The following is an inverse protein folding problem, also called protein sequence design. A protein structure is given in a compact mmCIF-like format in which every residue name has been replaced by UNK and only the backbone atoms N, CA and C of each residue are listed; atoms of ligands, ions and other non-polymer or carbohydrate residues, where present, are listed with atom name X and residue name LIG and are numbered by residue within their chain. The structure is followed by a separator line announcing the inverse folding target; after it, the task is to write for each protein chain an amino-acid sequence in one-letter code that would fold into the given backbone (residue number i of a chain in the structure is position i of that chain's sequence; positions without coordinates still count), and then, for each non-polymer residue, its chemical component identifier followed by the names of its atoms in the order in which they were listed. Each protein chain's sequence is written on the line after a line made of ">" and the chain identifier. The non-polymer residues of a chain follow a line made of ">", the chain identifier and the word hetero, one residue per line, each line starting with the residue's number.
data_IF_467763975561
#
_entry.id   IF_467763975561
#
_cell.length_a   1.000
_cell.length_b   1.000
_cell.length_c   1.000
_cell.angle_alpha   90.00
_cell.angle_beta   90.00
_cell.angle_gamma   90.00
#
_symmetry.space_group_name_H-M   'P 1'
#
loop_
_entity.id
_entity.type
_entity.pdbx_description
1 polymer ?
#
# COMPACT_ATOMS: atom_id res chain seq x y z
N UNK A 1 -5.09 -21.45 45.81
CA UNK A 1 -6.47 -22.00 45.93
C UNK A 1 -7.13 -22.18 44.84
N UNK A 2 -7.50 -23.42 44.87
CA UNK A 2 -8.47 -23.90 43.85
C UNK A 2 -10.12 -23.74 44.32
N UNK A 3 -10.49 -23.15 43.52
CA UNK A 3 -12.09 -22.86 43.36
C UNK A 3 -12.81 -23.40 42.32
N UNK A 4 -13.40 -24.92 42.32
CA UNK A 4 -14.57 -25.28 41.98
C UNK A 4 -15.74 -25.00 42.03
N UNK A 5 -16.20 -24.17 41.08
CA UNK A 5 -17.78 -24.20 40.91
C UNK A 5 -18.08 -25.06 39.76
N UNK A 6 -19.33 -26.15 40.63
CA UNK A 6 -19.85 -26.88 39.85
C UNK A 6 -21.20 -26.30 39.42
N UNK A 7 -21.61 -26.26 38.58
CA UNK A 7 -22.73 -26.02 37.77
C UNK A 7 -23.46 -24.98 36.34
N UNK A 8 -22.57 -24.18 35.99
CA UNK A 8 -22.82 -23.48 34.98
C UNK A 8 -21.87 -23.59 34.27
N UNK A 9 -22.08 -24.06 32.85
CA UNK A 9 -21.46 -24.36 31.62
C UNK A 9 -21.52 -22.24 31.07
N UNK A 10 -20.46 -21.75 31.12
CA UNK A 10 -19.91 -20.44 31.13
C UNK A 10 -19.99 -20.81 29.46
N UNK A 11 -21.16 -20.20 28.59
CA UNK A 11 -21.09 -20.02 27.09
C UNK A 11 -19.47 -19.25 26.90
N UNK A 12 -18.84 -19.84 26.80
CA UNK A 12 -17.30 -18.72 26.13
C UNK A 12 -17.93 -17.79 25.35
N UNK A 13 -17.13 -16.35 25.19
CA UNK A 13 -17.60 -15.46 23.89
C UNK A 13 -17.28 -16.16 23.19
N UNK A 14 -18.34 -16.22 22.10
CA UNK A 14 -18.22 -16.73 20.32
C UNK A 14 -17.82 -15.76 20.05
N UNK A 15 -16.20 -16.37 19.41
CA UNK A 15 -15.45 -15.40 18.36
C UNK A 15 -16.03 -15.97 17.36
N UNK A 16 -16.91 -14.88 17.28
CA UNK A 16 -17.15 -14.34 15.45
C UNK A 16 -16.14 -13.74 15.02
N UNK A 17 -15.30 -14.63 14.21
CA UNK A 17 -14.52 -14.36 13.08
C UNK A 17 -15.08 -14.03 11.82
N UNK A 18 -16.02 -12.65 11.45
CA UNK A 18 -15.94 -12.38 9.93
C UNK A 18 -14.77 -12.83 9.67
N UNK A 19 -15.16 -13.75 8.30
CA UNK A 19 -14.24 -13.71 7.46
C UNK A 19 -14.36 -12.92 6.62
N UNK A 20 -13.04 -11.62 6.74
CA UNK A 20 -12.63 -10.67 5.46
C UNK A 20 -13.28 -11.49 4.19
N UNK A 21 -14.35 -10.97 3.01
CA UNK A 21 -14.17 -10.94 1.89
C UNK A 21 -13.01 -10.93 0.82
N UNK A 22 -11.83 -10.49 1.71
CA UNK A 22 -10.74 -9.66 0.63
C UNK A 22 -9.41 -10.83 1.53
N UNK A 23 -8.31 -10.75 0.30
CA UNK A 23 -6.97 -11.50 0.88
C UNK A 23 -6.02 -10.05 1.38
N UNK A 24 -6.06 -9.51 2.24
CA UNK A 24 -5.02 -8.44 2.22
C UNK A 24 -3.42 -8.42 2.39
N UNK A 25 -2.79 -7.30 1.05
CA UNK A 25 -1.40 -7.18 0.88
C UNK A 25 -0.98 -6.46 1.65
N UNK A 26 -1.81 -5.25 2.61
CA UNK A 26 -0.61 -4.34 3.24
C UNK A 26 -2.02 -3.49 3.65
N UNK A 27 -2.21 -2.95 5.18
CA UNK A 27 -3.37 -2.15 5.51
C UNK A 27 -2.03 -1.56 6.20
N UNK A 28 -1.15 -0.97 6.15
CA UNK A 28 -0.11 -0.48 6.80
C UNK A 28 0.04 -0.54 8.11
N UNK A 29 -0.95 -1.37 8.79
CA UNK A 29 -0.72 -1.31 10.65
C UNK A 29 0.33 -1.96 11.38
N UNK A 30 0.97 -2.87 10.51
CA UNK A 30 2.29 -3.40 11.05
C UNK A 30 3.36 -2.82 10.93
N UNK A 31 3.94 -1.89 10.60
CA UNK A 31 4.65 -0.49 10.77
C UNK A 31 4.81 -0.39 12.06
N UNK A 32 6.28 0.28 12.36
CA UNK A 32 6.37 0.96 14.15
C UNK A 32 7.64 2.08 14.17
N UNK A 33 7.88 2.24 14.87
CA UNK A 33 8.64 3.81 14.96
C UNK A 33 10.02 3.19 15.71
N UNK A 34 10.03 2.02 15.71
CA UNK A 34 11.52 1.39 16.22
C UNK A 34 12.54 1.36 15.27
N UNK A 35 13.73 1.91 16.07
CA UNK A 35 15.06 2.07 14.95
C UNK A 35 15.87 0.95 15.19
N UNK A 36 16.51 0.22 14.21
CA UNK A 36 17.62 -0.59 14.13
C UNK A 36 18.39 0.10 15.41
N UNK A 37 19.55 -1.06 15.62
CA UNK A 37 19.24 -2.34 15.76
C UNK A 37 18.89 -3.33 16.37
N UNK A 38 17.30 -2.79 16.94
CA UNK A 38 16.54 -3.37 17.29
C UNK A 38 15.66 -4.69 16.94
N UNK A 39 15.86 -6.03 17.26
CA UNK A 39 15.12 -6.81 16.28
C UNK A 39 13.40 -7.09 15.97
N UNK A 40 12.98 -5.98 16.78
CA UNK A 40 11.41 -5.39 16.76
C UNK A 40 11.00 -4.36 15.56
N UNK A 41 12.23 -3.89 14.83
CA UNK A 41 12.40 -2.57 14.06
C UNK A 41 11.60 -3.11 13.07
N UNK A 42 10.67 -2.28 12.56
CA UNK A 42 9.71 -2.81 11.50
C UNK A 42 9.35 -1.62 10.31
N UNK A 43 10.03 -0.73 10.04
CA UNK A 43 9.59 0.68 9.79
C UNK A 43 9.37 0.83 8.19
N UNK A 44 8.23 1.79 7.91
CA UNK A 44 7.83 1.14 6.32
C UNK A 44 8.75 1.55 5.57
N UNK A 45 9.45 2.54 5.20
CA UNK A 45 10.68 2.16 4.05
C UNK A 45 11.82 1.05 4.33
N UNK A 46 11.71 0.64 5.36
CA UNK A 46 12.61 -0.68 5.33
C UNK A 46 11.95 -1.71 4.71
N UNK A 47 10.38 -1.67 4.16
CA UNK A 47 10.29 -2.46 3.19
C UNK A 47 9.28 -2.39 2.42
N UNK A 48 9.12 -0.99 2.39
CA UNK A 48 8.35 -0.04 1.09
C UNK A 48 9.90 0.18 0.15
N UNK A 49 10.26 -0.09 -0.72
CA UNK A 49 11.59 -0.01 -1.32
C UNK A 49 11.53 1.31 -2.73
N UNK A 50 11.96 2.47 -1.99
CA UNK A 50 11.71 3.93 -2.69
C UNK A 50 12.99 4.71 -3.45
N UNK A 51 12.80 5.78 -3.88
CA UNK A 51 14.05 5.99 -4.14
C UNK A 51 14.94 7.13 -3.22
N UNK A 52 15.22 6.90 -2.09
CA UNK A 52 16.07 7.26 -1.32
C UNK A 52 17.73 6.73 -1.37
N UNK A 53 18.38 7.41 -1.35
CA UNK A 53 19.86 7.25 -2.00
C UNK A 53 20.25 7.16 -3.36
N UNK A 54 18.97 7.16 -4.38
CA UNK A 54 18.97 7.48 -5.33
C UNK A 54 18.52 8.65 -6.42
N UNK A 55 19.40 8.56 -7.67
CA UNK A 55 19.01 10.11 -8.46
C UNK A 55 17.77 9.95 -9.28
N UNK A 56 17.36 9.01 -9.91
CA UNK A 56 16.22 8.26 -10.77
C UNK A 56 15.03 7.64 -10.58
N UNK A 57 14.44 7.74 -9.15
CA UNK A 57 13.58 7.47 -8.68
C UNK A 57 13.11 8.96 -7.29
N UNK A 58 12.19 9.18 -7.59
CA UNK A 58 11.32 10.18 -7.00
C UNK A 58 10.70 10.21 -6.19
N UNK A 59 10.80 8.67 -5.37
CA UNK A 59 9.51 8.79 -4.39
C UNK A 59 10.44 8.73 -2.92
N UNK A 60 9.93 8.92 -1.96
CA UNK A 60 9.95 9.12 -0.66
C UNK A 60 8.59 8.45 0.31
N UNK A 61 9.22 7.34 0.72
CA UNK A 61 7.81 6.60 1.83
C UNK A 61 8.62 6.75 3.28
N UNK A 62 7.35 7.49 4.18
CA UNK A 62 7.29 7.25 5.30
C UNK A 62 8.14 8.75 5.44
N UNK A 63 7.84 9.17 7.04
CA UNK A 63 8.23 10.51 7.56
C UNK A 63 9.58 10.21 7.96
N UNK A 64 10.69 11.49 7.74
CA UNK A 64 11.99 11.52 8.25
C UNK A 64 12.41 11.24 9.55
N UNK A 65 11.29 10.93 10.64
CA UNK A 65 11.28 11.07 11.66
C UNK A 65 9.92 10.34 12.52
N UNK A 66 10.19 9.45 13.42
CA UNK A 66 8.75 9.14 13.91
C UNK A 66 7.82 10.11 14.38
N UNK A 67 6.61 9.54 14.29
CA UNK A 67 5.87 8.70 13.69
C UNK A 67 6.17 8.31 12.27
N UNK A 68 6.59 7.00 11.70
CA UNK A 68 7.31 6.79 10.73
C UNK A 68 5.82 6.91 9.93
N UNK A 69 4.91 6.43 9.82
CA UNK A 69 3.60 6.41 8.99
C UNK A 69 3.38 7.50 9.74
N UNK A 70 1.97 7.97 8.96
CA UNK A 70 0.85 8.98 9.09
C UNK A 70 -0.26 8.29 9.46
N UNK A 71 -0.02 9.55 11.34
CA UNK A 71 -1.60 8.85 12.09
C UNK A 71 -2.83 9.85 12.06
N UNK A 72 -2.41 11.03 11.40
CA UNK A 72 -3.40 11.73 11.47
C UNK A 72 -4.54 12.18 10.15
N UNK A 73 -4.02 11.51 8.61
CA UNK A 73 -4.43 11.27 7.54
C UNK A 73 -4.24 9.82 7.06
N UNK A 74 -5.63 9.28 8.29
CA UNK A 74 -5.81 7.71 7.48
C UNK A 74 -7.33 7.35 7.22
N UNK A 75 -7.45 6.32 6.26
CA UNK A 75 -8.51 5.53 6.05
C UNK A 75 -9.11 4.31 6.96
N UNK A 76 -8.16 3.82 6.95
CA UNK A 76 -8.47 2.23 7.94
C UNK A 76 -8.03 2.24 8.86
N UNK A 77 -8.12 1.79 10.29
CA UNK A 77 -6.99 1.38 11.28
C UNK A 77 -6.27 2.37 12.11
N UNK A 78 -5.19 2.78 12.10
CA UNK A 78 -4.03 3.98 13.30
C UNK A 78 -3.40 4.45 12.53
N UNK A 79 -2.78 3.82 11.40
CA UNK A 79 -1.75 4.93 10.14
C UNK A 79 -2.17 4.40 8.29
N UNK A 80 -1.26 5.44 7.84
CA UNK A 80 -1.60 5.20 6.74
C UNK A 80 0.05 5.11 6.12
N UNK A 81 0.51 5.12 4.83
CA UNK A 81 1.72 5.03 4.40
C UNK A 81 1.99 6.81 3.67
N UNK A 82 2.52 7.94 4.01
CA UNK A 82 2.82 9.18 3.26
C UNK A 82 3.44 8.66 2.38
N UNK A 83 3.81 9.29 1.15
CA UNK A 83 4.26 9.18 0.09
C UNK A 83 4.54 10.54 -0.53
N UNK A 84 6.00 10.69 -0.77
CA UNK A 84 6.26 11.81 -1.73
C UNK A 84 6.51 11.42 -3.30
N UNK A 85 6.30 12.56 -3.95
CA UNK A 85 6.67 12.29 -5.05
C UNK A 85 7.90 13.64 -5.98
N UNK A 86 8.91 13.50 -6.77
CA UNK A 86 9.43 14.49 -7.25
C UNK A 86 9.64 13.83 -8.52
N UNK A 87 8.21 14.34 -9.77
CA UNK A 87 9.13 13.49 -11.27
C UNK A 87 9.92 14.80 -12.04
N UNK A 88 10.40 15.41 -11.54
CA UNK A 88 11.49 16.09 -12.45
C UNK A 88 12.57 15.59 -13.32
N UNK A 89 12.11 14.78 -14.19
CA UNK A 89 12.79 14.00 -14.55
C UNK A 89 13.03 12.77 -14.36
N UNK A 90 12.14 12.34 -13.36
CA UNK A 90 12.22 11.04 -12.92
C UNK A 90 10.84 10.43 -13.07
N UNK A 91 11.10 8.73 -12.30
CA UNK A 91 9.71 8.45 -12.12
C UNK A 91 9.31 8.14 -10.55
N UNK A 92 8.36 8.41 -9.81
CA UNK A 92 8.74 8.06 -8.44
C UNK A 92 7.79 6.43 -8.38
N UNK A 93 8.76 5.64 -8.05
CA UNK A 93 8.41 4.40 -7.32
C UNK A 93 8.39 3.58 -6.06
N UNK A 94 7.62 3.24 -5.27
CA UNK A 94 8.01 2.46 -4.14
C UNK A 94 7.24 1.32 -4.64
N UNK A 95 7.97 0.39 -3.75
CA UNK A 95 7.89 -1.16 -4.29
C UNK A 95 7.97 -2.13 -2.88
N UNK A 96 6.85 -2.73 -2.64
CA UNK A 96 6.87 -3.90 -1.27
C UNK A 96 7.21 -5.10 -2.26
N UNK A 97 8.11 -5.70 -2.01
CA UNK A 97 7.91 -7.51 -1.79
C UNK A 97 7.39 -8.29 -0.86
N UNK A 98 6.61 -9.30 -1.73
CA UNK A 98 5.34 -9.98 -0.90
C UNK A 98 5.95 -11.18 -0.67
N UNK A 99 5.56 -11.83 0.66
CA UNK A 99 5.78 -12.92 1.40
C UNK A 99 4.58 -13.58 1.23
N UNK A 100 3.80 -12.66 1.46
CA UNK A 100 2.06 -13.27 1.60
C UNK A 100 1.09 -12.08 1.32
N UNK A 101 0.17 -11.87 0.29
CA UNK A 101 -0.31 -12.93 -0.67
C UNK A 101 0.25 -13.04 -1.95
N UNK A 102 0.53 -13.86 -2.64
CA UNK A 102 1.53 -14.37 -3.86
C UNK A 102 1.06 -14.82 -5.26
N UNK A 103 -0.07 -15.75 -4.93
CA UNK A 103 -1.14 -16.28 -5.85
C UNK A 103 -2.83 -15.49 -5.62
N UNK A 104 -2.36 -14.15 -6.76
CA UNK A 104 -3.87 -13.88 -6.42
C UNK A 104 -4.82 -14.33 -7.62
N UNK A 105 -4.75 -15.81 -7.43
CA UNK A 105 -5.99 -16.60 -8.36
C UNK A 105 -6.20 -17.40 -7.24
N UNK A 106 -5.91 -16.68 -5.82
CA UNK A 106 -6.82 -17.73 -4.84
C UNK A 106 -7.85 -17.41 -4.45
N UNK A 107 -8.80 -18.13 -3.72
CA UNK A 107 -10.12 -17.34 -2.89
C UNK A 107 -10.56 -16.77 -4.10
N UNK A 108 -10.70 -17.29 -5.41
CA UNK A 108 -12.08 -16.10 -6.16
C UNK A 108 -11.49 -14.48 -6.43
N UNK A 109 -10.41 -14.06 -6.01
CA UNK A 109 -10.52 -12.66 -6.31
C UNK A 109 -9.74 -12.15 -7.72
N UNK A 110 -10.75 -11.43 -7.76
CA UNK A 110 -10.54 -10.62 -9.33
C UNK A 110 -10.12 -9.39 -9.57
N UNK A 111 -9.82 -9.04 -8.67
CA UNK A 111 -9.48 -7.34 -8.21
C UNK A 111 -8.75 -6.51 -7.68
N UNK A 112 -7.62 -5.63 -7.38
CA UNK A 112 -6.92 -5.01 -6.65
C UNK A 112 -7.64 -3.89 -6.16
N UNK A 113 -7.59 -3.91 -5.01
CA UNK A 113 -8.07 -2.26 -4.51
C UNK A 113 -7.23 -1.59 -3.56
N UNK A 114 -7.20 -0.38 -3.75
CA UNK A 114 -6.17 0.39 -2.83
C UNK A 114 -6.91 1.93 -2.47
N UNK A 115 -6.91 2.23 -1.34
CA UNK A 115 -7.12 3.82 -1.04
C UNK A 115 -6.42 4.83 -1.10
N UNK A 116 -6.72 5.96 -1.84
CA UNK A 116 -5.87 6.93 -1.93
C UNK A 116 -6.23 8.03 -1.33
N UNK A 117 -5.35 9.44 -1.37
CA UNK A 117 -5.58 10.60 -1.15
C UNK A 117 -4.44 11.22 -1.35
N UNK A 118 -4.48 12.43 -2.06
CA UNK A 118 -3.99 13.15 -2.39
C UNK A 118 -4.03 14.52 -2.20
N UNK A 119 -3.61 15.71 -2.68
CA UNK A 119 -3.64 17.04 -2.17
C UNK A 119 -4.10 17.92 -3.15
N UNK A 120 -5.01 18.94 -3.47
CA UNK A 120 -5.27 20.37 -4.37
C UNK A 120 -4.23 20.70 -4.66
N UNK A 121 -3.04 21.36 -3.85
CA UNK A 121 -1.23 21.21 -3.95
C UNK A 121 -0.97 20.45 -5.17
N UNK A 122 -1.28 19.76 -5.00
CA UNK A 122 0.08 18.88 -5.63
C UNK A 122 -0.12 18.96 -7.03
N UNK A 123 1.25 18.49 -7.88
CA UNK A 123 1.31 18.63 -9.42
C UNK A 123 0.29 17.41 -9.58
N UNK A 124 -0.53 17.78 -10.47
CA UNK A 124 -1.10 16.89 -11.62
C UNK A 124 -0.30 15.57 -12.15
N UNK A 125 -0.59 14.61 -11.58
CA UNK A 125 0.82 13.64 -12.45
C UNK A 125 -0.20 11.69 -12.04
N UNK A 126 -0.21 11.35 -13.10
CA UNK A 126 -0.56 10.35 -13.25
C UNK A 126 -0.05 9.36 -12.30
N UNK A 127 -1.08 8.16 -11.53
CA UNK A 127 -0.78 7.04 -10.85
C UNK A 127 -1.18 5.74 -11.82
N UNK A 128 -0.19 5.23 -11.15
CA UNK A 128 -0.11 3.43 -11.14
C UNK A 128 -0.03 2.37 -10.76
N UNK A 129 -0.15 1.27 -10.59
CA UNK A 129 0.13 0.39 -10.10
C UNK A 129 1.24 -0.95 -11.13
N UNK A 130 2.24 -1.36 -10.50
CA UNK A 130 2.74 -2.27 -11.43
C UNK A 130 2.78 -3.73 -11.15
N UNK A 131 2.93 -4.85 -11.17
CA UNK A 131 3.62 -6.08 -10.67
C UNK A 131 4.45 -6.48 -11.20
N UNK A 132 5.37 -6.55 -10.29
CA UNK A 132 6.76 -7.42 -10.73
C UNK A 132 7.44 -6.90 -11.62
N UNK A 133 7.55 -5.85 -11.37
CA UNK A 133 8.18 -4.61 -12.08
C UNK A 133 7.85 -4.41 -13.64
N UNK A 134 6.99 -4.85 -14.21
CA UNK A 134 6.62 -5.15 -16.03
C UNK A 134 5.03 -4.61 -15.94
N UNK A 135 3.88 -4.99 -15.80
CA UNK A 135 2.86 -4.52 -16.52
C UNK A 135 2.54 -3.89 -15.37
N UNK A 136 2.02 -2.10 -15.75
CA UNK A 136 1.41 -1.02 -15.16
C UNK A 136 0.11 -0.54 -15.59
N UNK A 137 -0.67 -1.24 -14.72
CA UNK A 137 -2.12 -0.73 -14.59
C UNK A 137 -2.34 1.19 -14.14
N UNK A 138 -3.01 1.71 -14.59
CA UNK A 138 -2.56 3.79 -14.83
C UNK A 138 -4.73 3.82 -13.98
N UNK A 139 -4.40 4.49 -13.37
CA UNK A 139 -5.33 5.12 -12.84
C UNK A 139 -6.41 6.27 -14.27
N UNK A 140 -7.44 5.89 -14.55
CA UNK A 140 -7.96 7.16 -15.47
C UNK A 140 -8.05 8.15 -15.51
N UNK A 141 -8.03 8.78 -14.40
CA UNK A 141 -7.41 10.18 -14.38
C UNK A 141 -6.48 10.65 -14.23
N UNK A 142 -5.78 11.37 -15.01
CA UNK A 142 -4.34 11.73 -15.11
C UNK A 142 -3.78 12.25 -14.21
N UNK A 143 -5.07 13.37 -13.16
CA UNK A 143 -4.59 13.87 -12.25
C UNK A 143 -4.79 14.04 -10.90
N UNK A 144 -5.20 12.37 -10.46
CA UNK A 144 -5.42 11.53 -9.63
C UNK A 144 -4.85 12.31 -8.55
N UNK A 145 -3.55 12.41 -8.55
CA UNK A 145 -2.87 13.13 -7.25
C UNK A 145 -3.16 14.32 -6.71
N UNK A 146 -3.87 14.77 -7.39
CA UNK A 146 -5.08 16.55 -6.82
C UNK A 146 -6.61 15.63 -6.26
N UNK A 147 -6.67 14.61 -5.98
CA UNK A 147 -8.10 13.93 -5.57
C UNK A 147 -7.84 14.44 -4.11
N UNK A 148 -9.01 15.61 -2.85
CA UNK A 148 -8.29 15.74 -2.09
C UNK A 148 -9.03 14.45 -0.78
N UNK A 149 -10.28 13.68 -1.47
CA UNK A 149 -10.77 12.59 -0.39
C UNK A 149 -10.21 11.64 -0.75
N UNK A 150 -10.39 10.54 0.40
CA UNK A 150 -10.05 9.11 0.47
C UNK A 150 -10.74 8.48 -0.90
N UNK A 151 -10.56 7.96 -1.92
CA UNK A 151 -11.21 7.49 -2.96
C UNK A 151 -10.27 5.55 -2.89
N UNK A 152 -11.35 4.96 -3.06
CA UNK A 152 -11.13 3.79 -3.25
C UNK A 152 -10.68 2.97 -5.07
N UNK A 153 -9.31 2.76 -5.63
CA UNK A 153 -8.95 2.64 -6.47
C UNK A 153 -9.12 0.72 -6.94
N UNK A 154 -10.70 0.65 -7.54
CA UNK A 154 -9.95 -0.86 -7.84
C UNK A 154 -9.77 -1.25 -9.00
N UNK A 155 -8.65 -1.79 -9.13
CA UNK A 155 -7.96 -2.13 -10.95
C UNK A 155 -8.79 -3.77 -11.04
N UNK A 156 -9.07 -4.29 -11.99
CA UNK A 156 -9.37 -5.67 -12.39
C UNK A 156 -8.00 -5.97 -12.67
N UNK A 157 -7.80 -7.42 -12.91
CA UNK A 157 -6.51 -7.98 -12.42
C UNK A 157 -5.84 -8.58 -13.99
N UNK A 158 -6.75 -8.18 -15.04
CA UNK A 158 -6.82 -8.51 -16.41
C UNK A 158 -5.92 -7.23 -16.84
N UNK A 159 -5.73 -5.98 -16.18
CA UNK A 159 -5.04 -4.91 -16.66
C UNK A 159 -3.72 -5.22 -16.21
N UNK A 160 -3.33 -5.93 -15.49
CA UNK A 160 -1.53 -6.83 -15.75
C UNK A 160 -1.00 -7.49 -16.41
N UNK A 161 -1.39 -7.51 -18.40
CA UNK A 161 -1.22 -8.77 -18.78
C UNK A 161 0.15 -8.74 -19.01
N UNK A 162 0.47 -10.33 -19.39
CA UNK A 162 1.92 -10.89 -19.01
C UNK A 162 2.17 -10.97 -17.59
N UNK A 163 1.50 -10.65 -16.62
CA UNK A 163 1.81 -11.20 -15.21
C UNK A 163 1.30 -12.21 -15.01
N UNK A 164 2.62 -13.16 -14.52
CA UNK A 164 1.75 -14.95 -13.84
C UNK A 164 1.18 -14.07 -12.23
N UNK A 165 -0.37 -14.14 -12.51
CA UNK A 165 -0.73 -13.98 -11.20
C UNK A 165 -1.06 -15.19 -10.27
N UNK A 166 -0.84 -16.37 -10.41
CA UNK A 166 -0.49 -17.44 -9.66
C UNK A 166 0.96 -17.17 -8.74
N UNK A 167 1.91 -16.17 -9.13
CA UNK A 167 3.15 -16.01 -8.58
C UNK A 167 3.69 -14.59 -8.70
N UNK A 168 2.90 -13.49 -7.99
CA UNK A 168 3.49 -11.95 -7.88
C UNK A 168 4.22 -12.07 -6.54
N UNK A 169 5.06 -11.66 -6.98
CA UNK A 169 6.41 -11.53 -6.30
C UNK A 169 6.58 -9.79 -5.83
N UNK A 170 6.63 -9.15 -6.51
CA UNK A 170 6.07 -7.18 -6.13
C UNK A 170 4.70 -6.74 -6.45
N UNK A 171 4.77 -5.58 -5.78
CA UNK A 171 3.49 -4.52 -6.32
C UNK A 171 4.25 -3.33 -6.03
N UNK A 172 4.07 -2.40 -6.68
CA UNK A 172 4.92 -1.34 -6.73
C UNK A 172 3.70 -0.42 -7.16
N UNK A 173 3.63 0.61 -6.10
CA UNK A 173 2.82 2.19 -6.65
C UNK A 173 3.67 3.17 -7.12
N UNK A 174 3.22 3.83 -8.10
CA UNK A 174 4.22 4.87 -8.73
C UNK A 174 3.17 6.10 -9.43
N UNK A 175 3.97 7.14 -9.27
CA UNK A 175 3.24 8.48 -9.94
C UNK A 175 3.95 8.71 -10.74
N UNK A 176 3.85 8.83 -11.95
CA UNK A 176 4.33 9.17 -13.28
C UNK A 176 4.27 8.54 -14.50
N UNK A 177 4.81 8.13 -15.41
CA UNK A 177 5.10 7.18 -16.17
C UNK A 177 6.11 6.29 -16.04
N UNK A 178 6.10 5.10 -15.74
CA UNK A 178 6.68 4.14 -15.73
C UNK A 178 7.73 3.82 -16.97
N UNK A 179 8.99 3.37 -16.98
CA UNK A 179 10.06 3.83 -17.88
C UNK A 179 10.43 4.84 -18.34
N UNK A 180 9.44 5.99 -18.40
CA UNK A 180 9.69 7.40 -19.71
C UNK A 180 9.78 8.38 -18.40
N UNK A 181 10.69 8.42 -18.12
CA UNK A 181 10.82 9.78 -16.88
C UNK A 181 10.63 10.56 -18.25
N UNK A 182 9.72 12.01 -17.57
CA UNK A 182 9.55 12.81 -18.31
C UNK A 182 10.18 14.77 -17.22
N UNK A 183 9.58 15.97 -17.84
CA UNK A 183 9.37 16.80 -16.83
C UNK A 183 8.08 17.21 -16.06
N UNK A 184 8.23 16.72 -15.14
CA UNK A 184 7.00 16.48 -13.65
C UNK A 184 7.05 17.34 -12.69
N UNK A 185 6.05 17.13 -12.14
CA UNK A 185 6.47 17.75 -10.25
C UNK A 185 6.19 17.11 -9.46
N UNK A 186 5.88 17.68 -8.46
CA UNK A 186 5.84 17.22 -6.99
C UNK A 186 4.82 17.35 -6.25
N UNK A 187 4.71 16.45 -5.06
CA UNK A 187 3.57 16.47 -4.48
C UNK A 187 3.71 15.45 -3.27
N UNK A 188 2.53 15.57 -2.34
CA UNK A 188 2.53 14.20 -1.19
C UNK A 188 1.25 13.87 -1.17
N UNK A 189 1.10 12.07 -1.46
CA UNK A 189 -0.07 11.20 -1.04
C UNK A 189 0.32 10.52 0.20
N UNK A 190 -1.08 10.24 0.45
CA UNK A 190 -1.25 8.89 1.20
C UNK A 190 -1.83 7.96 0.61
N UNK A 191 -1.63 6.53 0.81
CA UNK A 191 -2.14 5.13 0.79
C UNK A 191 -2.65 4.46 2.16
N UNK A 192 -3.38 3.77 1.61
CA UNK A 192 -4.29 2.64 2.69
C UNK A 192 -5.04 1.61 1.81
N UNK A 193 -4.94 0.31 3.04
CA UNK A 193 -5.67 -0.82 2.65
C UNK A 193 -5.50 -1.12 1.23
N UNK A 194 -4.56 -1.91 0.84
CA UNK A 194 -4.41 -2.70 -0.36
C UNK A 194 -4.59 -3.83 -0.15
N UNK A 195 -5.50 -4.72 -0.82
CA UNK A 195 -6.37 -5.50 -0.83
C UNK A 195 -7.24 -6.46 -2.40
N UNK A 196 -7.05 -7.30 -1.93
CA UNK A 196 -7.14 -8.11 -3.44
C UNK A 196 -9.09 -8.93 -2.91
N UNK A 197 -9.50 -8.52 -3.90
CA UNK A 197 -11.26 -9.05 -3.98
C UNK A 197 -12.09 -9.33 -4.92
N UNK A 198 -13.33 -9.99 -4.27
CA UNK A 198 -14.01 -10.61 -5.39
C UNK A 198 -14.61 -9.57 -6.90
#
# INVERSE_FOLDING_TARGET
>A
MDEVYPDKTVKGLVWTFATADFLLVDDFESYNDIDPPDPNSNRIFDNWIDGFGTTTNGALVGNDLPPYAEQTIVHGGAQSMPYLYDNNLKTSEATLTLVWPRDWTAEDVTKLSLWFRGSSGNAGERMFVALNGTAAAYHDDPAATQITDWTEWVIDLQAFSGVNLTNVNTITIGIGTKDSPSGGGTGQMYFDDIRLIR
#
